data_IF_752808252393
#
_entry.id   IF_752808252393
#
_cell.length_a   1.000
_cell.length_b   1.000
_cell.length_c   1.000
_cell.angle_alpha   90.00
_cell.angle_beta   90.00
_cell.angle_gamma   90.00
#
_symmetry.space_group_name_H-M   'P 1'
#
loop_
_entity.id
_entity.type
_entity.pdbx_description
1 polymer ?
#
# COMPACT_ATOMS: atom_id res chain seq x y z
N UNK A 1 -20.59 -4.29 20.50
CA UNK A 1 -20.03 -3.63 18.77
C UNK A 1 -19.67 -4.74 18.30
N UNK A 2 -20.03 -4.55 17.05
CA UNK A 2 -19.81 -5.58 16.27
C UNK A 2 -18.20 -5.94 15.98
N UNK A 3 -18.00 -7.36 16.26
CA UNK A 3 -16.19 -7.46 15.83
C UNK A 3 -16.16 -7.23 14.36
N UNK A 4 -15.56 -6.19 14.05
CA UNK A 4 -14.80 -6.54 12.57
C UNK A 4 -13.94 -7.26 12.53
N UNK A 5 -13.50 -7.91 13.36
CA UNK A 5 -11.59 -8.16 12.87
C UNK A 5 -10.24 -7.51 12.82
N UNK A 6 -9.42 -7.90 12.72
CA UNK A 6 -8.39 -6.53 12.57
C UNK A 6 -8.23 -6.34 11.01
N UNK A 7 -8.28 -4.86 10.81
CA UNK A 7 -7.86 -4.22 9.54
C UNK A 7 -6.84 -4.55 8.55
N UNK A 8 -7.67 -4.81 7.63
CA UNK A 8 -6.40 -5.47 6.21
C UNK A 8 -5.05 -5.00 5.89
N UNK A 9 -5.70 -3.22 6.23
CA UNK A 9 -5.00 -2.25 5.77
C UNK A 9 -5.08 -0.95 7.23
N UNK A 10 -3.67 -0.35 7.26
CA UNK A 10 -3.85 0.94 7.83
C UNK A 10 -2.86 1.74 8.46
N UNK A 11 -3.13 3.09 8.34
CA UNK A 11 -1.78 3.72 8.06
C UNK A 11 -2.08 5.07 8.63
N UNK A 12 -0.79 5.65 9.09
CA UNK A 12 -0.53 7.32 10.27
C UNK A 12 -0.98 8.52 8.93
N UNK A 13 -2.44 9.66 9.38
CA UNK A 13 -2.75 10.83 8.75
C UNK A 13 -1.84 11.59 9.37
N UNK A 14 -1.03 12.71 9.10
CA UNK A 14 -0.34 13.55 9.47
C UNK A 14 -1.41 14.65 9.34
N UNK A 15 -2.11 15.47 10.03
CA UNK A 15 -3.06 16.97 10.32
C UNK A 15 -3.70 16.57 8.57
N UNK A 16 -5.05 15.92 8.71
CA UNK A 16 -6.08 16.12 8.14
C UNK A 16 -6.47 17.55 8.03
N UNK A 17 -6.42 18.41 6.92
CA UNK A 17 -7.32 19.46 6.66
C UNK A 17 -8.63 19.80 7.06
N UNK A 18 -9.29 19.54 8.13
CA UNK A 18 -10.39 20.11 8.54
C UNK A 18 -10.55 20.05 10.16
N UNK A 19 -10.72 20.91 10.83
CA UNK A 19 -11.19 21.18 12.38
C UNK A 19 -11.95 19.38 13.01
N UNK A 20 -11.48 19.01 14.06
CA UNK A 20 -10.41 19.44 15.06
C UNK A 20 -8.98 18.98 14.07
N UNK A 21 -8.13 19.27 13.48
CA UNK A 21 -6.88 19.73 12.80
C UNK A 21 -6.08 18.05 13.97
N UNK A 22 -6.40 17.31 13.93
CA UNK A 22 -6.24 16.04 14.87
C UNK A 22 -5.22 14.83 13.87
N UNK A 23 -4.24 14.15 14.23
CA UNK A 23 -4.01 13.17 13.37
C UNK A 23 -4.60 12.40 13.28
N UNK A 24 -4.81 11.10 12.46
CA UNK A 24 -5.56 9.96 12.62
C UNK A 24 -5.41 8.59 11.95
N UNK A 25 -5.70 7.85 12.30
CA UNK A 25 -5.54 6.12 11.89
C UNK A 25 -6.58 6.00 10.66
N UNK A 26 -5.96 5.73 9.49
CA UNK A 26 -7.07 5.15 8.31
C UNK A 26 -6.97 3.88 8.40
N UNK A 27 -7.67 3.23 8.41
CA UNK A 27 -8.00 1.74 8.18
C UNK A 27 -9.05 1.27 7.83
N UNK A 28 -8.64 0.01 6.67
CA UNK A 28 -9.75 -0.71 6.10
C UNK A 28 -10.07 -2.00 6.86
N UNK A 29 -10.74 -2.63 7.23
CA UNK A 29 -11.47 -4.24 7.38
C UNK A 29 -11.61 -5.00 5.98
N UNK A 30 -11.15 -6.21 6.64
CA UNK A 30 -11.84 -6.94 5.92
C UNK A 30 -13.45 -6.88 5.18
N UNK A 31 -13.77 -6.44 6.24
CA UNK A 31 -15.87 -6.34 5.59
C UNK A 31 -16.00 -5.34 4.63
N UNK A 32 -15.11 -4.84 4.44
CA UNK A 32 -15.21 -3.31 3.32
C UNK A 32 -14.88 -2.55 4.27
N UNK A 33 -15.55 -1.78 5.22
CA UNK A 33 -15.91 -0.78 6.13
C UNK A 33 -14.30 0.24 6.19
N UNK A 34 -14.29 1.49 5.43
CA UNK A 34 -13.37 2.45 5.68
C UNK A 34 -13.21 3.27 7.07
N UNK A 35 -12.63 3.25 8.33
CA UNK A 35 -12.93 4.60 9.34
C UNK A 35 -11.40 5.21 9.58
N UNK A 36 -11.91 6.01 9.66
CA UNK A 36 -10.40 7.19 10.13
C UNK A 36 -11.37 6.96 11.83
N UNK A 37 -9.92 7.03 12.41
CA UNK A 37 -9.82 7.00 13.66
C UNK A 37 -9.19 7.97 14.24
N UNK A 38 -9.86 9.47 15.04
CA UNK A 38 -9.02 10.25 15.10
C UNK A 38 -8.28 10.32 16.74
N UNK A 39 -7.11 10.26 16.51
CA UNK A 39 -5.98 10.75 17.80
C UNK A 39 -6.21 11.88 18.32
N UNK A 40 -6.70 11.60 19.81
CA UNK A 40 -7.15 12.69 20.65
C UNK A 40 -5.81 13.42 20.87
N UNK A 41 -5.73 14.76 20.93
CA UNK A 41 -4.45 15.63 21.58
C UNK A 41 -4.21 15.47 22.99
N UNK A 42 -5.46 15.27 23.82
CA UNK A 42 -5.36 15.71 25.09
C UNK A 42 -5.72 13.69 25.56
N UNK A 43 -4.35 13.42 26.26
CA UNK A 43 -3.23 12.24 26.79
C UNK A 43 -4.40 11.73 27.77
N UNK A 44 -5.21 12.25 28.45
CA UNK A 44 -6.27 12.34 29.35
C UNK A 44 -7.65 11.44 29.05
N UNK A 45 -7.79 11.48 28.01
CA UNK A 45 -8.97 10.66 27.39
C UNK A 45 -8.37 9.50 27.09
N UNK A 46 -7.16 8.62 26.95
CA UNK A 46 -6.98 7.54 26.65
C UNK A 46 -6.66 6.92 28.40
N UNK A 47 -7.39 6.33 28.80
CA UNK A 47 -7.06 5.14 29.66
C UNK A 47 -5.72 4.96 29.89
N UNK A 48 -4.73 5.14 29.82
CA UNK A 48 -3.54 4.73 29.68
C UNK A 48 -3.52 4.39 31.89
N UNK A 49 -2.89 2.64 31.87
CA UNK A 49 -3.00 2.44 32.97
C UNK A 49 -2.38 3.35 33.95
N UNK A 50 -2.46 3.75 34.92
CA UNK A 50 -1.79 4.88 35.85
C UNK A 50 -0.59 4.45 36.47
N UNK A 51 -0.49 3.19 36.43
CA UNK A 51 0.38 2.40 37.42
C UNK A 51 1.95 2.69 37.04
N UNK A 52 2.02 2.91 36.02
CA UNK A 52 3.44 2.97 35.30
C UNK A 52 4.58 3.74 36.46
N UNK A 53 3.85 4.61 36.90
CA UNK A 53 4.63 5.50 37.55
C UNK A 53 4.95 5.27 39.12
N UNK A 54 3.68 4.02 39.48
CA UNK A 54 3.76 3.26 41.08
C UNK A 54 4.61 1.72 40.83
N UNK A 55 4.74 0.77 39.89
CA UNK A 55 5.32 -0.07 39.25
C UNK A 55 7.18 0.05 39.97
N UNK A 56 7.71 0.98 40.04
CA UNK A 56 8.88 0.85 40.39
C UNK A 56 8.88 1.04 42.16
N UNK A 57 7.73 1.48 42.75
CA UNK A 57 7.30 1.11 43.93
C UNK A 57 7.09 -0.47 44.74
N UNK A 58 6.94 -1.64 43.72
CA UNK A 58 6.65 -2.73 43.55
C UNK A 58 7.42 -3.53 42.99
N UNK A 59 8.82 -3.39 42.31
CA UNK A 59 9.60 -4.12 41.51
C UNK A 59 10.03 -5.17 42.35
N UNK A 60 10.55 -5.37 43.70
CA UNK A 60 10.80 -6.54 44.45
C UNK A 60 9.55 -7.23 44.67
N UNK A 61 8.79 -6.91 44.62
CA UNK A 61 7.21 -8.07 45.00
C UNK A 61 6.93 -8.32 43.39
N UNK A 62 6.91 -7.80 41.82
CA UNK A 62 6.90 -8.13 40.63
C UNK A 62 8.04 -9.06 40.27
N UNK A 63 9.20 -9.04 40.81
CA UNK A 63 10.75 -9.62 40.63
C UNK A 63 10.30 -11.57 41.05
N UNK A 64 9.49 -11.40 42.46
CA UNK A 64 9.36 -12.39 43.17
C UNK A 64 8.67 -13.54 42.63
N UNK A 65 8.62 -14.69 42.99
CA UNK A 65 7.98 -15.53 42.44
C UNK A 65 6.12 -16.15 43.33
N UNK A 66 5.78 -15.58 43.85
CA UNK A 66 4.22 -15.60 44.42
C UNK A 66 3.41 -15.13 43.71
N UNK A 67 2.18 -15.34 44.14
CA UNK A 67 0.90 -15.13 43.37
C UNK A 67 0.85 -13.92 43.25
N UNK A 68 1.05 -12.91 44.46
CA UNK A 68 0.72 -11.76 44.10
C UNK A 68 1.52 -11.22 43.23
N UNK A 69 3.04 -12.01 43.16
CA UNK A 69 3.73 -11.44 41.68
C UNK A 69 3.03 -12.12 40.38
N UNK A 70 2.45 -12.78 40.55
CA UNK A 70 1.73 -12.94 39.25
C UNK A 70 0.43 -11.95 39.16
N UNK A 71 -0.03 -11.72 39.85
CA UNK A 71 -1.13 -10.70 39.76
C UNK A 71 -0.42 -9.30 39.40
N UNK A 72 0.63 -8.59 40.44
CA UNK A 72 1.30 -7.38 40.07
C UNK A 72 1.93 -7.60 38.30
N UNK A 73 2.39 -8.79 38.12
CA UNK A 73 2.92 -8.39 36.63
C UNK A 73 1.67 -8.59 35.85
N UNK A 74 0.63 -9.48 35.72
CA UNK A 74 -0.91 -8.78 34.78
C UNK A 74 -1.25 -7.63 35.12
N UNK A 75 -0.57 -6.95 36.00
CA UNK A 75 -1.39 -5.90 36.55
C UNK A 75 -0.43 -4.96 36.03
N UNK A 76 1.03 -4.98 35.80
CA UNK A 76 2.29 -3.78 35.43
C UNK A 76 3.02 -4.21 34.51
N UNK A 77 3.12 -5.30 33.94
CA UNK A 77 3.28 -6.16 32.86
C UNK A 77 2.38 -6.16 31.56
N UNK A 78 1.13 -6.37 32.17
CA UNK A 78 0.11 -5.75 30.77
C UNK A 78 0.61 -4.20 30.22
N UNK A 79 0.99 -4.47 28.56
CA UNK A 79 0.74 -3.14 27.93
C UNK A 79 -0.55 -2.31 28.31
N UNK A 80 0.39 -0.52 28.48
CA UNK A 80 -0.33 0.05 28.63
C UNK A 80 -1.81 0.23 27.58
N UNK A 81 -2.58 -0.39 27.59
CA UNK A 81 -3.90 -0.76 26.91
C UNK A 81 -4.43 0.64 26.74
N UNK A 82 -4.13 1.39 26.41
CA UNK A 82 -5.17 3.09 26.13
C UNK A 82 -6.50 2.09 25.31
N UNK A 83 -7.51 1.70 25.96
CA UNK A 83 -9.07 2.12 25.36
C UNK A 83 -9.01 3.50 24.91
N UNK A 84 -9.33 4.09 23.88
CA UNK A 84 -10.29 5.33 24.01
C UNK A 84 -11.49 5.50 23.99
N UNK A 85 -12.37 6.02 25.89
CA UNK A 85 -14.17 5.71 25.60
C UNK A 85 -14.13 6.83 25.02
N UNK A 86 -13.38 7.62 24.57
CA UNK A 86 -14.60 8.87 23.88
C UNK A 86 -14.35 9.27 22.78
N UNK A 87 -13.21 8.71 21.87
CA UNK A 87 -12.98 8.61 20.60
C UNK A 87 -13.56 7.67 19.46
N UNK A 88 -14.86 8.25 19.30
CA UNK A 88 -16.16 7.87 17.72
C UNK A 88 -15.02 7.45 16.76
N UNK A 89 -15.13 6.21 15.96
CA UNK A 89 -14.22 5.86 14.95
C UNK A 89 -15.39 6.16 14.04
N UNK A 90 -14.95 7.37 12.81
CA UNK A 90 -15.71 7.72 12.07
C UNK A 90 -15.98 6.44 10.75
N UNK A 91 -16.78 5.96 10.31
CA UNK A 91 -16.77 5.18 9.15
C UNK A 91 -16.94 5.80 8.01
N UNK A 92 -15.90 6.46 7.42
CA UNK A 92 -15.92 7.12 6.39
C UNK A 92 -16.76 6.79 4.86
N UNK A 93 -16.92 5.17 4.75
CA UNK A 93 -17.02 4.48 3.76
C UNK A 93 -17.18 3.29 4.03
N UNK A 94 -17.28 2.51 2.57
CA UNK A 94 -17.31 1.56 2.54
C UNK A 94 -17.09 1.02 0.98
N UNK A 95 -16.18 -0.64 1.10
CA UNK A 95 -15.47 -0.79 -0.51
C UNK A 95 -15.91 -2.54 -0.62
N UNK A 96 -16.99 -2.87 -1.50
CA UNK A 96 -16.94 -3.83 -1.59
C UNK A 96 -15.54 -4.81 -2.30
N UNK A 97 -15.17 -5.26 -1.38
CA UNK A 97 -13.88 -6.77 -2.30
C UNK A 97 -14.10 -7.64 -3.44
N UNK A 98 -13.72 -7.72 -4.33
CA UNK A 98 -13.59 -9.00 -5.58
C UNK A 98 -12.86 -10.24 -4.27
N UNK A 99 -14.30 -11.15 -4.35
CA UNK A 99 -13.58 -12.49 -4.24
C UNK A 99 -12.58 -13.09 -5.10
N UNK A 100 -12.48 -12.82 -6.62
CA UNK A 100 -11.96 -13.44 -7.18
C UNK A 100 -10.50 -12.80 -7.82
N UNK A 101 -10.09 -11.58 -6.82
CA UNK A 101 -8.76 -10.99 -7.15
C UNK A 101 -7.46 -11.46 -5.81
N UNK A 102 -6.87 -11.64 -6.04
CA UNK A 102 -5.85 -11.83 -5.11
C UNK A 102 -4.69 -11.49 -5.65
N UNK A 103 -3.41 -10.79 -5.80
CA UNK A 103 -3.06 -9.90 -4.11
C UNK A 103 -4.50 -8.79 -4.32
N UNK A 104 -4.86 -8.38 -2.93
CA UNK A 104 -5.58 -6.96 -3.15
C UNK A 104 -4.52 -6.04 -2.96
N UNK A 105 -4.19 -4.79 -3.49
CA UNK A 105 -3.02 -3.64 -2.84
C UNK A 105 -4.32 -2.51 -2.73
N UNK A 106 -3.64 -2.00 -1.40
CA UNK A 106 -4.39 -1.25 -0.24
C UNK A 106 -2.94 0.06 -0.33
N UNK A 107 -3.55 1.37 -0.79
CA UNK A 107 -2.25 1.97 -0.96
C UNK A 107 -3.27 3.39 -0.48
N UNK A 108 -2.52 4.39 0.70
CA UNK A 108 -2.87 5.95 1.56
C UNK A 108 -1.73 6.45 1.11
N UNK A 109 -2.10 7.69 0.44
CA UNK A 109 -0.90 8.69 0.16
C UNK A 109 -0.92 9.64 1.08
N UNK A 110 0.16 9.89 1.90
CA UNK A 110 1.17 10.87 3.02
C UNK A 110 0.95 12.24 2.38
N UNK A 111 0.98 12.86 0.86
CA UNK A 111 1.59 13.53 0.39
C UNK A 111 0.55 14.94 0.60
N UNK A 112 -0.33 15.31 0.88
CA UNK A 112 -1.45 15.42 1.62
C UNK A 112 -2.82 15.24 0.25
N UNK A 113 -2.30 14.38 -0.73
CA UNK A 113 -3.56 14.43 -1.54
C UNK A 113 -4.39 13.33 -1.30
N UNK A 114 -4.30 12.69 -0.04
CA UNK A 114 -5.59 12.08 0.68
C UNK A 114 -5.98 11.27 0.32
N UNK A 115 -5.56 10.36 -0.79
CA UNK A 115 -6.02 9.69 -1.67
C UNK A 115 -5.62 7.81 -1.38
N UNK A 116 -6.86 7.53 -0.96
CA UNK A 116 -7.27 5.80 -0.76
C UNK A 116 -7.24 4.90 -2.25
N UNK A 117 -5.92 4.44 -2.77
CA UNK A 117 -6.01 3.20 -3.98
C UNK A 117 -6.04 2.40 -3.48
N UNK A 118 -7.18 1.47 -4.20
CA UNK A 118 -7.69 -0.10 -4.13
C UNK A 118 -7.35 -0.66 -5.49
N UNK A 119 -6.92 -1.59 -5.45
CA UNK A 119 -7.02 -2.52 -6.79
C UNK A 119 -7.69 -3.99 -6.02
N UNK A 120 -8.44 -4.16 -6.78
CA UNK A 120 -9.22 -5.85 -6.57
C UNK A 120 -10.92 -5.36 -6.08
N UNK A 121 -10.56 -3.98 -6.14
CA UNK A 121 -12.73 -3.46 -5.21
C UNK A 121 -13.84 -4.23 -6.45
N UNK A 122 -15.02 -4.36 -6.51
CA UNK A 122 -16.05 -4.45 -6.79
C UNK A 122 -16.71 -3.39 -7.13
N UNK A 123 -16.67 -3.44 -7.93
CA UNK A 123 -17.88 -1.82 -9.04
C UNK A 123 -18.48 -2.49 -10.03
N UNK A 124 -19.29 -2.52 -10.25
CA UNK A 124 -20.32 -2.73 -10.78
C UNK A 124 -20.28 -4.50 -11.44
N UNK A 125 -20.25 -5.36 -9.78
CA UNK A 125 -19.44 -6.45 -10.20
C UNK A 125 -18.25 -6.85 -10.68
N UNK A 126 -17.61 -6.27 -11.09
CA UNK A 126 -16.47 -6.54 -12.09
C UNK A 126 -15.50 -6.27 -10.90
N UNK A 127 -13.84 -6.87 -10.80
CA UNK A 127 -13.27 -6.35 -10.52
C UNK A 127 -12.10 -5.22 -11.20
N UNK A 128 -12.06 -4.90 -10.02
CA UNK A 128 -11.19 -2.74 -10.80
C UNK A 128 -10.32 -2.67 -9.38
N UNK A 129 -10.04 -1.52 -10.37
CA UNK A 129 -8.95 -0.20 -9.56
C UNK A 129 -10.19 0.80 -9.55
N UNK A 130 -9.93 1.37 -7.86
CA UNK A 130 -10.89 2.63 -7.51
C UNK A 130 -9.68 3.52 -6.60
N UNK A 131 -9.93 4.85 -6.91
CA UNK A 131 -9.29 5.63 -6.08
C UNK A 131 -9.92 6.62 -5.68
N UNK A 132 -10.13 6.72 -4.06
CA UNK A 132 -10.92 7.51 -3.11
C UNK A 132 -10.03 8.89 -3.03
N UNK A 133 -10.74 9.76 -2.70
CA UNK A 133 -9.99 10.90 -2.43
C UNK A 133 -11.22 10.75 -0.62
N UNK A 134 -10.15 11.12 0.28
CA UNK A 134 -10.39 11.01 1.82
C UNK A 134 -10.49 12.09 2.68
N UNK A 135 -11.97 12.58 3.19
CA UNK A 135 -11.78 13.52 4.10
C UNK A 135 -11.91 12.84 5.78
N UNK A 136 -12.24 14.07 6.57
CA UNK A 136 -12.43 13.73 7.82
C UNK A 136 -13.86 13.36 7.81
N UNK A 137 -14.70 13.76 7.49
CA UNK A 137 -16.33 12.67 7.33
C UNK A 137 -16.31 11.78 6.10
N UNK A 138 -15.81 11.77 5.10
CA UNK A 138 -16.25 10.79 4.23
C UNK A 138 -15.25 10.47 3.31
N UNK A 139 -15.20 9.10 2.26
CA UNK A 139 -14.39 9.25 1.03
C UNK A 139 -15.64 9.24 -0.21
N UNK A 140 -14.81 9.37 -0.72
CA UNK A 140 -15.22 10.13 -2.25
C UNK A 140 -14.67 9.19 -3.20
N UNK A 141 -15.75 8.21 -4.15
CA UNK A 141 -14.44 8.33 -5.43
C UNK A 141 -14.41 8.68 -6.26
N UNK A 142 -13.17 9.18 -6.79
CA UNK A 142 -12.24 9.99 -7.76
C UNK A 142 -12.24 9.13 -9.04
N UNK A 143 -12.10 7.75 -9.17
CA UNK A 143 -10.90 7.38 -10.29
C UNK A 143 -11.87 5.51 -9.98
N UNK A 144 -12.19 5.31 -10.72
CA UNK A 144 -12.93 3.64 -10.78
C UNK A 144 -12.67 3.33 -12.24
N UNK A 145 -11.67 2.09 -12.97
CA UNK A 145 -11.29 1.36 -13.68
C UNK A 145 -11.58 -0.44 -14.01
N UNK A 146 -12.52 -0.99 -14.55
CA UNK A 146 -12.95 -2.21 -14.13
C UNK A 146 -12.09 -3.06 -15.58
N UNK A 147 -11.81 -2.50 -16.42
CA UNK A 147 -11.31 -2.91 -17.89
C UNK A 147 -9.68 -2.59 -17.85
N UNK A 148 -9.21 -2.01 -17.30
CA UNK A 148 -7.66 -1.59 -17.17
C UNK A 148 -6.93 -3.23 -16.69
N UNK A 149 -6.40 -3.63 -17.84
CA UNK A 149 -5.08 -4.75 -17.28
C UNK A 149 -4.30 -4.89 -17.06
N UNK A 150 -4.31 -4.02 -15.65
CA UNK A 150 -2.26 -4.26 -14.80
C UNK A 150 -1.95 -5.81 -13.92
N UNK A 151 -0.57 -5.70 -14.13
CA UNK A 151 0.16 -6.49 -13.63
C UNK A 151 0.07 -6.11 -11.75
N UNK A 152 0.89 -4.53 -11.75
CA UNK A 152 0.36 -3.69 -10.72
C UNK A 152 0.58 -2.66 -10.49
N UNK A 153 0.16 -1.74 -9.74
CA UNK A 153 -0.51 -0.57 -9.64
C UNK A 153 0.08 0.06 -8.24
N UNK A 154 0.73 1.42 -8.37
CA UNK A 154 0.90 2.41 -7.27
C UNK A 154 0.86 3.89 -7.58
N UNK A 155 1.15 4.71 -6.74
CA UNK A 155 0.61 6.16 -6.68
C UNK A 155 1.99 6.65 -6.97
N UNK A 156 2.47 7.82 -7.38
CA UNK A 156 3.68 8.55 -7.55
C UNK A 156 3.33 10.31 -6.95
N UNK A 157 3.98 10.14 -6.07
CA UNK A 157 3.68 12.09 -5.34
C UNK A 157 4.12 12.62 -5.94
N UNK A 158 5.20 12.52 -6.90
CA UNK A 158 5.70 13.57 -7.97
C UNK A 158 5.39 13.73 -8.91
N UNK A 159 4.72 12.99 -9.71
CA UNK A 159 3.98 12.52 -10.65
C UNK A 159 2.12 12.73 -10.64
N UNK A 160 1.58 12.87 -9.29
CA UNK A 160 0.45 13.09 -8.78
C UNK A 160 -0.41 12.27 -9.94
N UNK A 161 0.01 10.87 -10.05
CA UNK A 161 -0.70 10.12 -11.01
C UNK A 161 -0.54 8.82 -10.34
N UNK A 162 -1.26 7.94 -10.87
CA UNK A 162 -1.45 6.16 -11.37
C UNK A 162 -0.07 5.71 -11.80
N UNK A 163 0.61 5.23 -11.59
CA UNK A 163 1.70 4.64 -12.01
C UNK A 163 1.15 2.85 -12.09
N UNK A 164 1.23 2.14 -13.17
CA UNK A 164 0.80 1.17 -13.50
C UNK A 164 1.93 0.11 -14.51
N UNK A 165 1.95 -1.35 -14.07
CA UNK A 165 2.52 -2.19 -15.15
C UNK A 165 1.45 -2.59 -15.79
N UNK A 166 1.36 -2.59 -17.07
CA UNK A 166 0.30 -2.72 -17.94
C UNK A 166 0.59 -4.19 -18.44
N UNK A 167 -0.30 -5.68 -18.41
CA UNK A 167 -0.12 -6.96 -18.30
C UNK A 167 0.39 -7.30 -19.19
N UNK A 168 0.37 -6.23 -20.70
CA UNK A 168 0.60 -7.37 -22.09
C UNK A 168 1.91 -5.99 -22.48
N UNK A 169 2.38 -5.30 -21.44
CA UNK A 169 3.60 -4.83 -22.02
C UNK A 169 3.96 -4.47 -20.08
N UNK A 170 4.81 -5.47 -19.76
CA UNK A 170 5.79 -5.41 -18.65
C UNK A 170 7.30 -4.83 -18.45
N UNK A 171 7.44 -4.53 -19.92
CA UNK A 171 8.59 -4.25 -20.17
C UNK A 171 8.39 -2.60 -19.98
N UNK A 172 7.83 -1.54 -19.57
CA UNK A 172 7.41 -0.73 -19.09
C UNK A 172 6.58 -0.60 -18.72
N UNK A 173 6.56 1.00 -18.06
CA UNK A 173 5.57 1.56 -16.93
C UNK A 173 4.32 2.83 -17.47
N UNK A 174 3.30 2.54 -17.50
CA UNK A 174 2.43 3.45 -17.43
C UNK A 174 1.99 4.68 -16.48
N UNK A 175 2.20 5.63 -17.24
CA UNK A 175 1.60 6.98 -16.51
C UNK A 175 0.26 7.23 -16.44
N UNK A 176 -1.00 7.30 -15.37
CA UNK A 176 -1.99 7.70 -15.85
C UNK A 176 -2.72 8.82 -14.84
N UNK A 177 -2.97 9.83 -15.37
CA UNK A 177 -3.09 11.27 -14.20
C UNK A 177 -4.69 10.69 -13.76
N UNK A 178 -4.85 11.16 -12.88
CA UNK A 178 -5.79 11.56 -11.73
C UNK A 178 -6.97 12.11 -12.16
N UNK A 179 -8.19 12.49 -12.43
CA UNK A 179 -8.58 13.67 -12.68
C UNK A 179 -8.83 14.28 -11.22
N UNK A 180 -8.20 15.65 -11.01
CA UNK A 180 -8.38 16.37 -9.78
C UNK A 180 -9.62 16.65 -8.89
N UNK A 181 -11.02 16.39 -9.92
CA UNK A 181 -12.55 16.76 -9.16
C UNK A 181 -12.84 15.41 -9.49
N UNK A 182 -14.20 15.03 -9.14
CA UNK A 182 -14.89 13.90 -9.30
C UNK A 182 -15.66 14.13 -10.52
N UNK A 183 -15.37 13.53 -11.66
CA UNK A 183 -15.84 14.30 -12.95
C UNK A 183 -17.25 13.28 -12.95
N UNK A 184 -18.47 13.92 -12.85
CA UNK A 184 -19.81 13.50 -13.75
C UNK A 184 -19.52 12.61 -14.48
N UNK A 185 -19.84 11.59 -14.13
CA UNK A 185 -19.44 10.43 -14.99
C UNK A 185 -20.14 11.13 -16.73
N UNK A 186 -18.85 10.75 -17.15
CA UNK A 186 -18.88 10.81 -18.83
C UNK A 186 -18.37 9.72 -19.55
N UNK A 187 -19.42 9.41 -20.85
CA UNK A 187 -19.34 8.38 -21.64
C UNK A 187 -17.28 8.13 -21.73
N UNK A 188 -17.15 6.73 -21.19
CA UNK A 188 -15.50 6.73 -21.17
C UNK A 188 -14.42 6.97 -21.94
N UNK A 189 -13.80 7.81 -22.13
CA UNK A 189 -12.69 8.32 -23.19
C UNK A 189 -11.85 7.14 -21.95
N UNK A 190 -11.11 6.24 -22.87
CA UNK A 190 -9.55 5.64 -22.53
C UNK A 190 -8.59 6.71 -22.72
N UNK A 191 -8.52 6.75 -21.39
CA UNK A 191 -7.09 7.92 -20.61
C UNK A 191 -6.33 7.37 -21.57
N UNK A 192 -5.97 8.86 -21.67
CA UNK A 192 -4.43 8.77 -22.82
C UNK A 192 -3.59 8.35 -21.18
N UNK A 193 -2.80 7.56 -21.50
CA UNK A 193 -1.23 7.51 -20.61
C UNK A 193 -0.23 7.76 -21.36
N UNK A 194 0.95 8.10 -20.49
CA UNK A 194 2.26 8.02 -21.12
C UNK A 194 3.26 6.61 -20.95
N UNK A 195 4.12 6.34 -21.68
CA UNK A 195 4.24 4.90 -21.42
C UNK A 195 6.03 5.62 -21.10
N UNK A 196 6.72 5.06 -20.41
CA UNK A 196 8.57 5.20 -19.74
C UNK A 196 8.83 3.84 -20.09
N UNK A 197 9.89 3.76 -20.57
CA UNK A 197 10.86 2.16 -20.52
C UNK A 197 11.09 1.51 -21.14
N UNK A 198 9.98 1.85 -22.43
CA UNK A 198 9.48 0.10 -23.44
C UNK A 198 10.54 -0.57 -24.08
N UNK A 199 11.32 -0.08 -23.33
CA UNK A 199 13.25 -1.02 -23.62
C UNK A 199 13.58 -1.54 -22.45
N UNK A 200 13.35 -1.70 -21.21
CA UNK A 200 14.02 -1.84 -19.83
C UNK A 200 13.16 -3.33 -19.98
N UNK A 201 14.02 -3.98 -18.97
CA UNK A 201 13.70 -5.21 -18.52
C UNK A 201 12.23 -5.49 -18.13
N UNK A 202 11.84 -6.87 -18.02
CA UNK A 202 10.57 -7.41 -17.77
C UNK A 202 10.53 -6.52 -16.33
N UNK A 203 9.38 -6.06 -15.76
CA UNK A 203 8.96 -5.63 -14.61
C UNK A 203 7.58 -6.41 -14.30
N UNK A 204 6.93 -6.33 -13.00
CA UNK A 204 6.21 -6.77 -12.48
C UNK A 204 5.35 -6.72 -10.99
N UNK A 205 6.95 -5.94 -10.77
CA UNK A 205 5.92 -4.96 -9.21
C UNK A 205 6.62 -3.81 -9.19
N UNK A 206 5.71 -2.80 -8.33
CA UNK A 206 5.75 -1.40 -7.79
C UNK A 206 6.06 -0.99 -6.65
N UNK A 207 6.70 -0.14 -6.78
CA UNK A 207 6.49 0.12 -5.15
C UNK A 207 6.80 1.82 -5.15
N UNK A 208 6.25 2.94 -4.63
CA UNK A 208 6.55 4.54 -4.22
C UNK A 208 8.79 4.66 -4.02
N UNK A 209 8.49 5.68 -4.51
CA UNK A 209 10.03 5.86 -4.63
C UNK A 209 10.17 7.28 -3.77
N UNK A 210 9.58 8.04 -4.20
CA UNK A 210 9.15 9.48 -3.49
C UNK A 210 9.17 10.46 -4.42
N UNK A 211 8.89 11.94 -3.91
CA UNK A 211 9.07 12.83 -5.07
C UNK A 211 10.17 14.06 -5.07
N UNK A 212 11.82 13.22 -4.63
CA UNK A 212 12.90 14.01 -4.83
C UNK A 212 13.81 13.47 -5.68
N UNK A 213 14.12 12.16 -5.80
CA UNK A 213 15.37 11.54 -6.25
C UNK A 213 14.90 10.62 -7.12
N UNK A 214 14.21 9.59 -6.63
CA UNK A 214 13.37 8.41 -7.12
C UNK A 214 12.09 8.36 -7.13
N UNK A 215 11.67 8.42 -8.34
CA UNK A 215 9.64 8.74 -8.24
C UNK A 215 9.19 7.39 -8.28
N UNK A 216 9.96 6.52 -8.49
CA UNK A 216 9.05 4.62 -8.35
C UNK A 216 10.10 4.00 -8.79
N UNK A 217 10.06 2.82 -7.63
CA UNK A 217 10.65 1.61 -8.10
C UNK A 217 9.89 0.51 -9.17
N UNK A 218 10.46 -0.40 -9.82
CA UNK A 218 10.17 -1.42 -9.98
C UNK A 218 10.98 -2.46 -9.91
N UNK A 219 10.51 -3.66 -10.02
CA UNK A 219 11.27 -4.87 -9.90
C UNK A 219 10.54 -6.32 -10.90
N UNK A 220 11.75 -6.80 -10.88
CA UNK A 220 11.28 -8.42 -11.77
C UNK A 220 11.42 -9.71 -11.15
N UNK A 221 10.55 -10.37 -11.48
CA UNK A 221 10.30 -11.50 -10.68
C UNK A 221 11.27 -13.22 -12.15
N UNK A 222 12.33 -12.55 -12.56
CA UNK A 222 13.36 -13.17 -13.77
C UNK A 222 14.17 -13.79 -12.67
N UNK A 223 14.67 -14.94 -12.94
CA UNK A 223 15.99 -15.86 -11.76
C UNK A 223 16.80 -14.99 -11.74
N UNK A 224 17.32 -14.53 -12.80
CA UNK A 224 18.27 -13.25 -11.90
C UNK A 224 17.28 -11.49 -11.99
N UNK A 225 17.45 -11.24 -11.24
CA UNK A 225 16.08 -10.04 -11.06
C UNK A 225 16.75 -8.82 -11.69
N UNK A 226 16.57 -7.60 -11.55
CA UNK A 226 16.60 -6.85 -11.63
C UNK A 226 15.42 -5.61 -11.07
N UNK A 227 16.82 -4.56 -10.42
CA UNK A 227 15.72 -3.33 -9.55
C UNK A 227 16.27 -2.03 -10.37
N UNK A 228 14.95 -1.69 -10.59
CA UNK A 228 14.81 -0.58 -11.36
C UNK A 228 14.28 0.99 -10.59
N UNK A 229 15.19 1.38 -10.62
CA UNK A 229 14.80 2.44 -9.68
C UNK A 229 14.81 3.89 -10.83
N UNK A 230 13.65 4.75 -10.92
CA UNK A 230 12.65 5.27 -12.31
C UNK A 230 12.81 6.84 -11.36
N UNK A 231 13.20 7.80 -12.40
CA UNK A 231 13.23 9.79 -12.55
C UNK A 231 12.08 9.52 -13.68
N UNK A 232 11.29 10.84 -13.77
CA UNK A 232 10.48 11.24 -14.71
C UNK A 232 11.21 12.92 -14.57
N UNK A 233 10.44 13.27 -15.78
CA UNK A 233 10.86 15.13 -15.67
C UNK A 233 9.53 15.32 -15.13
N UNK A 234 9.36 16.95 -14.77
CA UNK A 234 8.48 17.15 -14.10
C UNK A 234 6.83 17.72 -14.61
N UNK A 235 6.11 17.09 -14.15
CA UNK A 235 4.50 17.25 -15.06
C UNK A 235 4.21 18.42 -15.56
N UNK A 236 5.06 19.88 -14.88
CA UNK A 236 5.24 20.86 -15.90
C UNK A 236 5.50 21.10 -16.97
N UNK A 237 7.23 20.18 -17.26
CA UNK A 237 7.91 20.38 -18.87
C UNK A 237 6.89 20.09 -20.17
N UNK A 238 7.37 20.45 -20.96
CA UNK A 238 6.84 20.23 -22.17
C UNK A 238 7.52 18.86 -22.70
N UNK A 239 8.53 18.45 -22.38
CA UNK A 239 9.22 17.45 -23.28
C UNK A 239 8.57 16.16 -21.86
N UNK A 240 8.33 15.19 -21.95
CA UNK A 240 8.24 14.27 -20.99
C UNK A 240 9.22 13.09 -21.11
N UNK A 241 10.37 13.31 -20.29
CA UNK A 241 11.58 12.53 -20.45
C UNK A 241 11.44 11.62 -19.00
N UNK A 242 12.13 10.45 -18.97
CA UNK A 242 12.01 9.43 -18.15
C UNK A 242 14.25 9.00 -18.39
N UNK A 243 14.35 8.60 -16.95
CA UNK A 243 15.31 7.94 -16.67
C UNK A 243 15.30 7.13 -15.60
N UNK A 244 15.91 6.37 -15.45
CA UNK A 244 16.54 5.32 -14.73
C UNK A 244 17.86 4.74 -14.61
N UNK A 245 17.96 4.26 -13.05
CA UNK A 245 19.11 3.22 -12.27
C UNK A 245 18.61 2.04 -12.52
N UNK A 246 19.21 1.16 -13.46
CA UNK A 246 18.83 -0.58 -13.85
C UNK A 246 20.22 -0.97 -12.68
N UNK A 247 19.72 -1.81 -12.05
CA UNK A 247 20.55 -2.67 -10.97
C UNK A 247 20.20 -4.06 -11.23
N UNK A 248 21.07 -4.88 -12.15
CA UNK A 248 20.81 -6.32 -12.69
C UNK A 248 21.76 -6.95 -11.85
N UNK A 249 20.71 -7.88 -11.39
CA UNK A 249 21.44 -9.20 -10.12
C UNK A 249 21.81 -10.45 -10.83
N UNK A 250 23.01 -10.70 -10.79
CA UNK A 250 23.61 -11.61 -11.39
C UNK A 250 23.91 -13.00 -10.77
N UNK A 251 22.59 -13.69 -10.01
CA UNK A 251 22.94 -14.29 -9.49
C UNK A 251 21.61 -14.65 -9.27
N UNK A 252 20.77 -15.88 -9.24
CA UNK A 252 19.51 -16.46 -9.40
C UNK A 252 19.06 -16.10 -7.66
N UNK A 253 17.99 -15.39 -7.62
CA UNK A 253 17.57 -15.02 -6.79
C UNK A 253 15.62 -14.13 -6.44
N UNK A 254 14.99 -14.53 -5.51
CA UNK A 254 13.91 -14.20 -5.57
C UNK A 254 13.46 -12.58 -4.87
N UNK A 255 13.08 -11.69 -5.28
CA UNK A 255 13.38 -9.85 -4.72
C UNK A 255 11.73 -10.50 -3.99
N UNK A 256 11.59 -9.82 -2.85
CA UNK A 256 10.53 -9.66 -1.95
C UNK A 256 10.09 -8.48 -0.99
N UNK A 257 9.21 -7.71 -1.34
CA UNK A 257 9.23 -6.26 -0.55
C UNK A 257 10.24 -5.23 -1.16
N UNK A 258 10.13 -4.60 -1.43
CA UNK A 258 11.52 -3.19 -1.68
C UNK A 258 10.81 -2.30 -1.45
N UNK A 259 11.48 -1.17 -0.95
CA UNK A 259 11.41 0.16 -0.35
C UNK A 259 12.22 0.84 -0.63
N UNK A 260 11.98 2.32 -0.81
CA UNK A 260 13.27 3.24 -0.89
C UNK A 260 13.29 4.31 0.04
N UNK A 261 14.18 4.61 0.94
CA UNK A 261 14.47 5.58 1.89
C UNK A 261 14.52 7.04 1.09
N UNK A 262 14.39 7.91 1.66
CA UNK A 262 14.76 9.46 0.32
C UNK A 262 15.70 9.88 1.04
N UNK A 263 15.31 9.95 2.20
CA UNK A 263 16.37 10.37 3.52
C UNK A 263 17.49 10.30 3.37
N UNK A 264 18.14 8.93 3.52
CA UNK A 264 19.58 8.32 3.50
C UNK A 264 19.73 7.66 2.06
N UNK A 265 19.17 7.77 1.38
CA UNK A 265 18.99 7.06 -0.75
C UNK A 265 19.54 6.01 -0.39
N UNK A 266 18.94 5.34 0.27
CA UNK A 266 19.14 3.88 0.26
C UNK A 266 17.70 2.88 0.21
N UNK A 267 18.33 1.90 -0.92
CA UNK A 267 17.09 0.65 -0.81
C UNK A 267 17.00 0.21 0.26
N UNK A 268 15.67 -0.76 0.53
CA UNK A 268 15.57 -1.90 1.88
C UNK A 268 14.72 -2.57 1.02
N UNK A 269 15.09 -4.25 1.37
CA UNK A 269 14.23 -5.40 0.22
C UNK A 269 14.68 -6.97 0.67
N UNK A 270 14.30 -7.66 0.75
CA UNK A 270 14.14 -9.02 1.21
C UNK A 270 14.54 -10.04 -0.02
N UNK A 271 15.51 -10.53 0.37
CA UNK A 271 15.75 -11.98 -1.16
C UNK A 271 16.12 -12.67 -0.47
N UNK A 272 14.65 -13.71 -0.86
CA UNK A 272 14.68 -15.25 -0.75
C UNK A 272 15.31 -15.85 -1.58
N UNK A 273 16.13 -17.21 -1.38
CA UNK A 273 17.15 -18.01 -1.46
C UNK A 273 17.03 -19.14 -1.20
N UNK A 274 16.44 -20.56 -1.68
CA UNK A 274 16.02 -21.16 -0.96
C UNK A 274 15.39 -21.38 0.11
N UNK A 275 15.70 -22.03 1.41
CA UNK A 275 15.39 -22.15 2.49
C UNK A 275 15.86 -20.16 3.29
N UNK A 276 16.84 -19.70 3.05
CA UNK A 276 17.76 -18.31 3.52
C UNK A 276 16.61 -17.05 2.78
N UNK A 277 16.37 -16.50 3.82
CA UNK A 277 15.77 -15.03 4.00
C UNK A 277 16.83 -14.45 4.40
N UNK A 278 17.24 -13.36 3.11
CA UNK A 278 18.26 -12.29 3.52
C UNK A 278 17.00 -10.71 3.73
N UNK A 279 18.16 -10.02 4.77
CA UNK A 279 17.43 -8.78 4.83
C UNK A 279 18.97 -7.63 4.25
N UNK A 280 18.38 -7.01 2.94
CA UNK A 280 19.37 -6.47 2.10
C UNK A 280 19.15 -4.64 2.39
N UNK A 281 20.09 -3.76 2.70
CA UNK A 281 20.24 -2.49 3.01
C UNK A 281 21.26 -2.42 1.49
N UNK A 282 20.72 -1.37 0.64
CA UNK A 282 22.03 -0.89 -0.54
C UNK A 282 22.05 0.59 -0.34
N UNK A 283 23.20 1.01 -0.42
CA UNK A 283 23.38 2.47 -0.26
C UNK A 283 23.50 2.99 -1.89
N UNK A 284 23.06 4.01 -2.38
CA UNK A 284 22.92 4.57 -3.50
C UNK A 284 23.48 5.66 -3.79
N UNK A 285 24.23 6.47 -2.74
CA UNK A 285 24.97 7.94 -2.91
C UNK A 285 26.00 7.99 -3.29
N UNK A 286 26.73 6.98 -3.65
CA UNK A 286 28.57 7.17 -3.85
C UNK A 286 28.67 6.75 -5.76
N UNK A 287 27.67 6.55 -6.26
CA UNK A 287 27.84 6.06 -7.91
C UNK A 287 28.03 4.45 -8.06
N UNK A 288 28.66 3.76 -6.52
CA UNK A 288 28.99 2.73 -6.20
C UNK A 288 27.96 1.88 -5.13
N UNK A 289 27.53 1.14 -5.96
CA UNK A 289 26.54 0.42 -4.90
C UNK A 289 26.71 0.01 -3.44
N UNK A 290 27.19 0.34 -2.27
CA UNK A 290 27.30 -0.42 -1.02
C UNK A 290 26.25 -1.38 -0.63
N UNK A 291 26.43 -2.56 -0.30
CA UNK A 291 25.70 -3.49 0.18
C UNK A 291 25.98 -4.17 1.52
N UNK A 292 24.98 -3.59 2.36
CA UNK A 292 24.70 -4.58 3.52
C UNK A 292 23.96 -5.46 3.40
N UNK A 293 24.03 -6.88 3.23
CA UNK A 293 23.27 -8.20 3.32
C UNK A 293 23.55 -8.81 4.41
N UNK A 294 22.61 -9.24 4.95
CA UNK A 294 22.37 -10.23 6.18
C UNK A 294 21.33 -11.32 6.20
N UNK A 295 22.08 -12.47 6.25
CA UNK A 295 20.97 -13.94 6.44
C UNK A 295 20.59 -13.77 7.67
N UNK A 296 19.83 -14.03 7.94
CA UNK A 296 18.61 -13.97 9.33
C UNK A 296 17.97 -15.69 9.57
N UNK A 297 18.36 -16.54 10.21
CA UNK A 297 18.42 -17.88 10.24
C UNK A 297 16.77 -18.12 10.92
N UNK A 298 15.84 -18.90 10.82
CA UNK A 298 14.74 -19.37 10.93
C UNK A 298 13.92 -18.60 10.59
N UNK A 299 13.57 -17.30 9.78
CA UNK A 299 12.78 -16.72 9.55
C UNK A 299 12.03 -17.19 7.65
N UNK A 300 10.90 -18.12 8.51
CA UNK A 300 10.39 -18.76 7.46
C UNK A 300 9.19 -17.82 6.65
N UNK A 301 8.30 -16.96 7.63
CA UNK A 301 7.41 -16.20 7.15
C UNK A 301 7.04 -14.68 7.50
N UNK A 302 7.71 -13.88 6.00
CA UNK A 302 7.54 -12.53 6.28
C UNK A 302 5.95 -11.74 5.87
N UNK A 303 5.79 -11.06 6.23
CA UNK A 303 4.19 -10.31 6.40
C UNK A 303 4.31 -9.01 5.97
N UNK A 304 5.37 -8.24 6.42
CA UNK A 304 5.91 -6.93 5.44
C UNK A 304 7.73 -6.55 6.11
N UNK A 305 7.70 -5.58 4.97
CA UNK A 305 9.35 -5.29 5.02
C UNK A 305 9.23 -3.60 4.21
N UNK A 306 9.60 -2.45 5.33
CA UNK A 306 9.53 -1.27 4.87
C UNK A 306 10.39 -0.27 5.69
N UNK A 307 10.62 1.03 5.53
CA UNK A 307 11.39 1.93 5.89
C UNK A 307 10.38 2.11 7.35
N UNK A 308 10.84 2.28 8.30
CA UNK A 308 10.14 2.71 9.46
C UNK A 308 11.18 3.71 10.32
N UNK A 309 10.17 4.41 12.00
CA UNK A 309 11.06 4.94 13.29
C UNK A 309 11.57 3.17 13.64
N UNK A 310 12.66 3.79 14.16
CA UNK A 310 12.93 2.47 15.23
C UNK A 310 12.06 1.99 16.66
N UNK A 311 11.80 0.98 17.08
CA UNK A 311 11.20 0.57 18.19
C UNK A 311 11.69 1.23 19.22
N UNK A 312 13.32 1.32 19.50
CA UNK A 312 14.12 2.11 20.20
C UNK A 312 14.69 3.34 20.45
N UNK A 313 14.68 4.00 18.96
CA UNK A 313 15.31 5.18 18.87
C UNK A 313 13.97 6.39 17.90
N UNK A 314 14.34 7.38 17.42
CA UNK A 314 13.79 8.21 16.56
C UNK A 314 14.78 8.11 15.15
N UNK A 315 15.57 7.09 15.11
CA UNK A 315 16.14 6.59 13.60
C UNK A 315 15.41 6.09 12.73
N UNK A 316 15.47 6.09 11.38
CA UNK A 316 14.67 4.98 10.47
C UNK A 316 15.83 4.12 9.93
N UNK A 317 15.06 2.96 10.26
CA UNK A 317 15.96 1.60 9.86
C UNK A 317 15.07 0.98 8.59
N UNK A 318 15.47 0.00 7.55
CA UNK A 318 14.82 -0.97 6.90
C UNK A 318 13.41 -2.04 7.87
N UNK A 319 12.92 -2.12 8.28
CA UNK A 319 11.95 -3.16 9.01
C UNK A 319 11.28 -3.97 8.67
N UNK A 320 11.86 -5.37 9.13
CA UNK A 320 11.16 -6.72 8.75
C UNK A 320 10.30 -6.88 9.95
N UNK A 321 8.95 -7.30 9.62
CA UNK A 321 7.85 -7.79 10.50
C UNK A 321 7.71 -9.47 9.46
N UNK A 322 8.34 -10.16 11.18
CA UNK A 322 7.97 -11.84 10.52
C UNK A 322 7.61 -12.79 11.17
N UNK A 323 7.34 -14.16 11.09
CA UNK A 323 6.42 -14.89 12.14
C UNK A 323 7.33 -15.36 13.46
N UNK A 324 8.56 -14.78 13.63
CA UNK A 324 9.54 -14.91 14.58
C UNK A 324 9.81 -13.49 15.65
N UNK A 325 8.98 -12.27 15.06
CA UNK A 325 9.33 -10.86 15.65
C UNK A 325 9.54 -9.70 14.60
N UNK A 326 9.97 -8.64 15.32
CA UNK A 326 10.18 -7.60 14.44
C UNK A 326 11.94 -6.93 14.16
N UNK A 327 12.46 -7.17 12.93
CA UNK A 327 13.39 -6.57 12.89
C UNK A 327 13.88 -5.39 12.35
N UNK A 328 15.48 -5.10 12.84
CA UNK A 328 15.64 -3.69 12.54
C UNK A 328 17.38 -3.78 11.84
N UNK A 329 17.42 -3.26 10.63
CA UNK A 329 18.37 -3.74 9.85
C UNK A 329 19.31 -2.25 10.04
N UNK A 330 20.27 -2.17 10.76
CA UNK A 330 21.04 -1.10 11.41
C UNK A 330 22.08 -1.00 10.49
N UNK A 331 22.59 -1.62 9.18
CA UNK A 331 23.85 -1.66 8.72
C UNK A 331 24.75 -2.46 9.32
N UNK A 332 24.77 -2.20 9.97
CA UNK A 332 25.87 -3.01 11.18
C UNK A 332 26.05 -4.32 11.55
N UNK A 333 24.38 -4.21 11.95
CA UNK A 333 23.81 -5.19 12.37
C UNK A 333 22.66 -5.77 12.58
N UNK A 334 21.70 -6.51 12.52
CA UNK A 334 20.66 -7.00 12.70
C UNK A 334 19.91 -7.26 14.50
N UNK A 335 18.99 -6.12 14.54
CA UNK A 335 18.58 -6.22 16.09
C UNK A 335 17.10 -6.58 15.85
N UNK A 336 16.28 -7.27 16.93
CA UNK A 336 15.20 -8.24 17.01
C UNK A 336 14.33 -7.93 18.01
N UNK A 337 12.92 -7.20 17.83
CA UNK A 337 12.43 -7.05 19.09
C UNK A 337 11.27 -8.63 18.92
N UNK A 338 11.68 -9.95 19.66
CA UNK A 338 10.98 -11.21 19.52
C UNK A 338 9.61 -11.26 20.02
N UNK A 339 9.27 -10.36 21.31
CA UNK A 339 8.03 -10.03 21.61
C UNK A 339 7.22 -9.09 20.80
N UNK A 340 7.16 -8.74 19.53
CA UNK A 340 6.28 -8.01 19.28
C UNK A 340 4.50 -8.09 19.88
N UNK A 341 4.12 -6.60 20.64
CA UNK A 341 2.83 -6.91 21.77
C UNK A 341 1.73 -7.79 20.59
N UNK A 342 1.84 -7.80 19.37
CA UNK A 342 0.95 -8.47 18.38
C UNK A 342 2.12 -8.97 17.27
N UNK A 343 2.31 -10.17 16.73
CA UNK A 343 2.87 -10.53 16.00
C UNK A 343 2.90 -9.83 14.57
N UNK A 344 1.16 -9.41 14.37
CA UNK A 344 1.01 -9.15 13.13
C UNK A 344 0.95 -7.62 13.05
N UNK A 345 1.58 -6.87 14.62
CA UNK A 345 0.45 -5.33 14.75
C UNK A 345 2.23 -4.88 13.34
N UNK A 346 1.03 -3.97 12.50
CA UNK A 346 1.64 -2.56 11.68
C UNK A 346 1.55 -1.92 13.12
N UNK A 347 2.87 -1.06 13.66
CA UNK A 347 3.06 -0.31 14.61
C UNK A 347 2.65 1.52 13.93
N UNK A 348 2.40 2.19 14.31
CA UNK A 348 1.92 3.69 14.24
C UNK A 348 2.74 4.28 15.04
N UNK A 349 3.43 5.47 14.33
CA UNK A 349 4.24 6.37 15.53
C UNK A 349 3.92 7.67 15.12
N UNK A 350 3.01 8.52 16.72
CA UNK A 350 3.13 10.31 16.26
C UNK A 350 4.50 10.46 16.41
N UNK A 351 4.27 12.06 16.39
CA UNK A 351 5.54 13.44 16.65
C UNK A 351 6.09 12.30 17.76
N UNK A 352 5.60 12.49 19.33
CA UNK A 352 5.97 11.88 20.71
C UNK A 352 6.41 10.80 20.84
N UNK A 353 6.19 9.98 19.93
CA UNK A 353 6.75 8.33 19.51
C UNK A 353 6.01 6.99 20.63
N UNK A 354 4.46 7.71 20.47
CA UNK A 354 3.70 6.54 21.09
C UNK A 354 3.34 6.08 20.02
N UNK A 355 3.39 4.91 20.54
CA UNK A 355 2.31 3.87 19.64
C UNK A 355 1.71 2.96 19.11
N UNK A 356 0.91 2.69 17.75
CA UNK A 356 -0.66 2.42 17.99
C UNK A 356 -0.55 1.15 17.06
N UNK A 357 -1.51 0.19 18.19
CA UNK A 357 -1.20 -1.03 16.89
C UNK A 357 -2.34 -1.69 16.90
N UNK A 358 -3.61 -2.40 15.86
CA UNK A 358 -4.46 -3.58 16.39
C UNK A 358 -4.16 -4.50 17.03
N UNK A 359 -5.07 -5.08 18.06
CA UNK A 359 -4.94 -6.56 18.22
C UNK A 359 -5.43 -6.98 18.01
N UNK A 360 -5.92 -8.61 18.23
CA UNK A 360 -6.86 -9.57 17.57
C UNK A 360 -7.76 -9.38 17.58
N UNK A 361 -8.04 -8.34 18.42
CA UNK A 361 -9.98 -8.51 18.07
C UNK A 361 -9.83 -7.03 17.28
N UNK A 362 -9.13 -6.42 16.58
CA UNK A 362 -9.34 -5.27 15.83
C UNK A 362 -9.43 -4.15 17.15
N UNK A 363 -9.19 -4.06 17.89
CA UNK A 363 -9.46 -3.26 18.85
C UNK A 363 -7.69 -2.15 18.65
N UNK A 364 -7.96 -0.91 18.50
CA UNK A 364 -7.00 0.30 18.59
C UNK A 364 -6.36 -0.01 20.07
N UNK A 365 -5.14 0.07 19.96
CA UNK A 365 -4.30 0.12 21.57
C UNK A 365 -3.11 1.27 21.31
N UNK A 366 -3.00 2.44 21.74
CA UNK A 366 -1.52 2.84 22.22
C UNK A 366 -0.70 2.88 23.51
N UNK A 367 0.35 2.39 23.16
CA UNK A 367 1.39 2.44 24.15
C UNK A 367 2.26 3.67 24.29
N UNK A 368 2.52 4.22 25.48
CA UNK A 368 2.91 5.52 25.42
C UNK A 368 4.33 5.48 25.25
N UNK A 369 5.40 6.37 24.60
CA UNK A 369 6.73 6.60 24.62
C UNK A 369 8.10 5.72 25.67
N UNK A 370 7.53 6.06 26.48
CA UNK A 370 8.16 6.20 27.91
C UNK A 370 8.64 4.28 28.37
N UNK A 371 7.08 3.70 28.58
CA UNK A 371 6.50 2.78 28.71
C UNK A 371 7.26 1.55 27.45
N UNK A 372 7.14 1.91 26.35
CA UNK A 372 7.11 1.55 24.97
C UNK A 372 8.96 1.10 24.89
N UNK A 373 9.81 1.85 25.51
CA UNK A 373 11.50 2.07 25.30
C UNK A 373 11.54 1.07 26.83
N UNK A 374 10.79 0.66 27.72
CA UNK A 374 11.27 -0.09 29.08
C UNK A 374 10.63 -1.19 28.85
N UNK A 375 9.67 -1.48 27.87
CA UNK A 375 9.28 -3.01 27.46
C UNK A 375 9.72 -3.08 26.04
N UNK A 376 10.64 -2.88 25.26
CA UNK A 376 11.02 -3.11 24.17
C UNK A 376 12.75 -3.52 24.64
N UNK A 377 12.97 -5.05 24.76
CA UNK A 377 14.33 -5.20 24.80
C UNK A 377 14.78 -5.63 23.24
N UNK A 378 15.67 -5.01 22.93
CA UNK A 378 16.51 -5.79 21.26
C UNK A 378 17.43 -6.49 21.56
N UNK A 379 17.23 -7.40 20.99
CA UNK A 379 18.55 -8.26 21.45
C UNK A 379 19.27 -8.50 19.70
N UNK A 380 20.51 -8.81 19.87
CA UNK A 380 21.00 -8.43 18.13
C UNK A 380 20.88 -9.73 18.32
N UNK A 381 20.72 -10.21 16.98
CA UNK A 381 20.55 -11.21 16.07
C UNK A 381 22.12 -11.92 15.70
N UNK A 382 22.35 -12.95 15.55
CA UNK A 382 23.30 -13.40 15.34
C UNK A 382 22.85 -14.15 13.91
N UNK A 383 23.48 -12.60 13.21
CA UNK A 383 22.89 -12.49 11.00
C UNK A 383 24.29 -12.94 11.00
N UNK A 384 24.33 -13.83 9.72
CA UNK A 384 25.27 -13.56 8.84
C UNK A 384 25.79 -13.03 7.57
N UNK A 385 26.53 -12.09 8.01
CA UNK A 385 27.36 -11.08 6.54
C UNK A 385 27.29 -11.91 6.13
N UNK A 386 26.10 -11.42 4.24
CA UNK A 386 26.66 -12.31 2.87
C UNK A 386 27.55 -11.21 1.85
N UNK A 387 28.37 -12.28 1.32
CA UNK A 387 28.77 -10.97 0.51
C UNK A 387 28.25 -10.54 -0.42
N UNK A 388 28.47 -9.65 -1.09
CA UNK A 388 28.08 -8.71 -2.02
C UNK A 388 27.82 -9.42 -3.04
N UNK A 389 26.64 -9.18 -3.78
CA UNK A 389 25.62 -9.41 -4.97
C UNK A 389 26.76 -9.20 -6.04
N UNK A 390 26.57 -10.12 -7.01
CA UNK A 390 27.53 -9.16 -8.46
C UNK A 390 26.20 -8.61 -9.28
N UNK A 391 26.51 -6.98 -9.59
CA UNK A 391 25.82 -6.60 -10.08
C UNK A 391 26.48 -5.71 -11.49
N UNK A 392 25.45 -5.70 -12.22
CA UNK A 392 25.38 -4.52 -13.72
C UNK A 392 24.80 -3.28 -12.92
N UNK A 393 25.60 -2.43 -12.88
CA UNK A 393 24.26 -1.56 -13.32
C UNK A 393 24.68 -0.33 -14.04
N UNK A 394 23.36 -0.25 -14.82
CA UNK A 394 23.22 0.97 -16.04
C UNK A 394 22.40 2.04 -15.87
N UNK A 395 22.60 3.18 -16.12
CA UNK A 395 22.13 4.43 -16.66
C UNK A 395 21.23 4.21 -18.04
N UNK A 396 20.04 4.48 -18.11
CA UNK A 396 18.95 4.36 -19.28
C UNK A 396 17.93 5.92 -19.28
N UNK A 397 17.63 6.59 -20.37
CA UNK A 397 16.74 7.53 -20.41
C UNK A 397 16.34 7.30 -21.69
N UNK A 398 14.95 8.59 -21.83
CA UNK A 398 14.34 8.10 -23.65
C UNK A 398 13.18 9.08 -22.78
N UNK A 399 12.49 9.71 -24.16
CA UNK A 399 11.45 9.95 -24.20
C UNK A 399 10.32 9.17 -23.52
N UNK A 400 9.21 9.82 -22.93
CA UNK A 400 7.42 9.25 -22.82
C UNK A 400 7.03 8.89 -23.76
N UNK A 401 6.55 8.21 -24.61
CA UNK A 401 5.35 7.92 -25.50
C UNK A 401 3.79 7.97 -24.91
N UNK A 402 3.20 8.70 -25.58
CA UNK A 402 1.50 9.47 -25.49
C UNK A 402 0.79 8.19 -26.72
N UNK A 403 0.41 7.35 -25.91
CA UNK A 403 -0.65 6.35 -26.73
C UNK A 403 -2.27 6.03 -26.33
N UNK A 404 -2.94 6.13 -27.28
CA UNK A 404 -4.46 5.76 -27.06
C UNK A 404 -4.09 4.16 -26.49
N UNK A 405 -4.29 3.56 -25.12
CA UNK A 405 -3.73 2.76 -24.36
C UNK A 405 -4.91 1.76 -24.67
N UNK A 406 -5.78 1.29 -26.06
CA UNK A 406 -6.58 0.66 -25.88
C UNK A 406 -6.53 -0.93 -25.98
N UNK A 407 -5.10 -1.05 -26.17
CA UNK A 407 -4.34 -2.52 -26.39
C UNK A 407 -4.38 -3.08 -24.89
N UNK A 408 -4.12 -2.27 -23.83
CA UNK A 408 -4.43 -2.32 -22.32
C UNK A 408 -5.74 -2.70 -21.71
N UNK A 409 -6.89 -2.70 -22.36
CA UNK A 409 -8.16 -2.57 -22.00
C UNK A 409 -8.94 -4.04 -22.41
N UNK A 410 -9.43 -4.59 -21.60
CA UNK A 410 -10.32 -5.42 -21.95
C UNK A 410 -12.07 -5.01 -22.30
N UNK A 411 -12.17 -6.43 -23.10
CA UNK A 411 -13.71 -6.15 -23.71
C UNK A 411 -14.76 -6.19 -22.47
N UNK A 412 -15.81 -5.49 -22.59
CA UNK A 412 -16.65 -5.22 -22.05
C UNK A 412 -17.72 -6.52 -21.70
N UNK A 413 -17.64 -7.53 -22.49
CA UNK A 413 -18.40 -8.64 -22.50
C UNK A 413 -17.52 -10.00 -22.10
N UNK A 414 -16.54 -10.27 -22.64
CA UNK A 414 -15.95 -11.53 -23.11
C UNK A 414 -14.57 -11.54 -22.09
N UNK A 415 -14.28 -10.13 -21.20
CA UNK A 415 -12.89 -9.85 -20.94
C UNK A 415 -11.41 -9.98 -21.91
N UNK A 416 -11.94 -10.35 -23.03
CA UNK A 416 -10.24 -10.70 -23.90
C UNK A 416 -9.91 -9.12 -24.03
N UNK A 417 -8.33 -9.03 -23.98
CA UNK A 417 -7.69 -7.56 -24.30
C UNK A 417 -8.36 -7.11 -26.18
N UNK A 418 -8.23 -6.05 -25.98
CA UNK A 418 -9.13 -4.98 -27.06
C UNK A 418 -7.75 -4.88 -28.45
N UNK A 419 -7.47 -5.40 -29.30
CA UNK A 419 -6.91 -5.35 -30.28
C UNK A 419 -7.60 -4.02 -31.13
N UNK A 420 -8.40 -3.99 -31.72
CA UNK A 420 -9.34 -3.24 -32.45
C UNK A 420 -10.66 -3.15 -31.80
N UNK A 421 -11.09 -2.14 -30.33
CA UNK A 421 -12.31 -2.38 -30.13
C UNK A 421 -13.26 -1.37 -30.84
N UNK A 422 -14.36 -2.58 -30.66
CA UNK A 422 -15.61 -1.74 -30.69
C UNK A 422 -16.36 -0.52 -30.24
N UNK A 423 -16.28 0.62 -29.78
CA UNK A 423 -16.95 1.43 -29.19
C UNK A 423 -18.53 1.51 -29.58
N UNK A 424 -19.23 1.20 -28.34
CA UNK A 424 -20.74 1.16 -28.23
C UNK A 424 -20.93 2.80 -27.47
N UNK A 425 -21.75 4.16 -28.15
CA UNK A 425 -22.17 4.38 -27.07
C UNK A 425 -23.46 4.98 -26.78
N UNK A 426 -24.10 5.03 -25.55
CA UNK A 426 -25.53 5.25 -25.29
C UNK A 426 -25.25 6.44 -25.01
N UNK A 427 -26.68 7.99 -26.04
CA UNK A 427 -26.51 9.04 -25.55
C UNK A 427 -27.66 8.97 -24.56
N UNK A 428 -28.64 8.58 -24.55
CA UNK A 428 -29.37 8.24 -23.31
C UNK A 428 -28.99 7.92 -22.30
N UNK A 429 -28.34 7.16 -22.00
CA UNK A 429 -27.71 6.56 -21.02
C UNK A 429 -25.75 6.85 -20.30
N UNK A 430 -25.78 7.99 -21.38
CA UNK A 430 -24.44 8.36 -21.07
C UNK A 430 -23.09 6.69 -20.92
N UNK A 431 -23.46 5.63 -21.19
CA UNK A 431 -23.00 4.50 -20.86
C UNK A 431 -22.13 4.57 -22.40
N UNK A 432 -20.78 4.27 -22.26
CA UNK A 432 -19.59 3.74 -23.26
C UNK A 432 -19.18 2.72 -22.98
N UNK A 433 -18.64 1.55 -23.54
CA UNK A 433 -18.39 0.00 -23.51
C UNK A 433 -17.35 -0.22 -24.87
N UNK A 434 -16.38 -0.69 -24.53
CA UNK A 434 -15.63 -1.42 -25.38
C UNK A 434 -15.78 -3.05 -25.87
N UNK A 435 -15.73 -3.53 -26.71
CA UNK A 435 -15.77 -5.01 -27.42
C UNK A 435 -14.81 -5.16 -27.90
N UNK A 436 -14.38 -6.37 -28.26
CA UNK A 436 -13.77 -7.00 -28.74
C UNK A 436 -14.05 -7.47 -30.35
N UNK A 437 -15.20 -7.62 -30.69
CA UNK A 437 -16.26 -8.20 -31.87
C UNK A 437 -17.28 -7.67 -31.92
N UNK A 438 -18.37 -7.30 -33.30
CA UNK A 438 -19.58 -7.31 -32.97
C UNK A 438 -20.34 -8.31 -32.43
N UNK A 439 -19.91 -9.66 -32.45
CA UNK A 439 -20.54 -10.75 -31.97
C UNK A 439 -20.28 -10.98 -30.32
N UNK A 440 -19.58 -10.38 -29.83
CA UNK A 440 -19.00 -9.79 -28.49
C UNK A 440 -19.95 -8.68 -28.00
N UNK A 441 -20.04 -7.71 -28.72
CA UNK A 441 -20.93 -6.77 -28.28
C UNK A 441 -22.45 -7.55 -28.89
N UNK A 442 -22.96 -7.93 -29.45
CA UNK A 442 -24.28 -8.50 -29.76
C UNK A 442 -24.36 -9.65 -28.48
N UNK A 443 -23.80 -10.05 -27.97
CA UNK A 443 -23.90 -11.03 -26.16
C UNK A 443 -23.94 -10.54 -25.07
N UNK A 444 -23.32 -8.93 -24.86
CA UNK A 444 -23.88 -8.23 -24.19
C UNK A 444 -24.68 -7.11 -23.94
N UNK A 445 -26.23 -7.46 -24.22
CA UNK A 445 -26.92 -6.88 -25.17
C UNK A 445 -28.39 -6.26 -23.90
N UNK A 446 -27.90 -6.38 -22.76
CA UNK A 446 -29.05 -5.72 -21.82
C UNK A 446 -28.90 -4.13 -21.74
N UNK A 447 -27.12 -3.58 -22.74
CA UNK A 447 -27.55 -2.40 -22.80
C UNK A 447 -28.03 -1.37 -24.17
N UNK A 448 -28.39 -2.79 -25.02
CA UNK A 448 -28.78 -2.30 -26.31
C UNK A 448 -30.80 -2.20 -26.63
N UNK A 449 -30.91 -3.56 -26.13
CA UNK A 449 -32.43 -3.57 -25.83
C UNK A 449 -33.03 -2.51 -24.81
N UNK A 450 -32.47 -2.10 -24.30
CA UNK A 450 -32.67 -0.90 -22.97
C UNK A 450 -33.05 0.48 -23.88
N UNK A 451 -32.28 0.35 -24.80
CA UNK A 451 -32.58 1.84 -25.70
C UNK A 451 -33.05 1.91 -27.11
N UNK A 452 -33.54 0.73 -27.42
CA UNK A 452 -33.97 0.43 -28.52
C UNK A 452 -35.49 -0.79 -28.46
N UNK A 453 -36.08 -0.89 -27.42
CA UNK A 453 -37.16 -1.22 -26.94
C UNK A 453 -37.99 -0.22 -27.63
N UNK A 454 -39.02 -0.15 -28.56
CA UNK A 454 -39.88 0.81 -28.85
C UNK A 454 -40.85 0.64 -27.46
N UNK A 455 -40.95 1.68 -26.85
CA UNK A 455 -42.36 1.96 -25.23
C UNK A 455 -43.46 1.72 -25.69
N UNK A 456 -43.86 -0.21 -25.93
CA UNK A 456 -45.18 -0.52 -25.77
C UNK A 456 -45.90 0.36 -24.65
N UNK A 457 -46.66 1.15 -24.96
CA UNK A 457 -47.56 1.41 -23.71
C UNK A 457 -48.63 0.59 -24.06
N UNK A 458 -49.29 0.08 -23.31
CA UNK A 458 -50.72 -0.86 -23.69
C UNK A 458 -51.57 0.21 -23.93
N UNK A 459 -52.36 0.34 -24.90
CA UNK A 459 -53.18 0.41 -25.30
C UNK A 459 -54.30 0.22 -24.34
N UNK A 460 -55.09 0.89 -23.73
CA UNK A 460 -56.27 -0.24 -23.41
C UNK A 460 -57.12 0.56 -24.38
N UNK A 461 -57.42 -0.37 -25.29
CA UNK A 461 -58.64 0.04 -25.86
C UNK A 461 -59.90 0.02 -24.95
N UNK A 462 -60.16 0.08 -24.40
CA UNK A 462 -61.46 0.65 -23.94
C UNK A 462 -63.24 0.60 -24.89
N UNK A 463 -63.76 0.03 -24.92
CA UNK A 463 -64.83 -0.81 -25.75
C UNK A 463 -65.66 0.33 -25.96
N UNK A 464 -66.02 0.24 -27.43
CA UNK A 464 -67.37 0.61 -27.55
C UNK A 464 -67.85 -0.91 -28.71
#
# INVERSE_FOLDING_TARGET
MKHFGRPIFADYLVKINSPPRSDAIIAVFITGEVFLIPIDDNRQNYLINPYTETAKWFEPTINSSSQESEFLKRFYLVPHLAHVSGVKPNCIGSIKFSKNVEPLKIEFTNDGSNLLIVYGLQHKDIPSIGVFKVTSTKMSLVYADSLLSVADITYSSHNHALILIPRLSQTSVGILEIPQAPRKYQPRLIPEMMFAGSHLRRTVHLSPGGSNKWHLLSWSDEICPSIIAWHFSSPTEKEKLWSACVIDILLPCYLQFLSYDQTSDKLGFIVQKNDDTLVCVWDLENKHIIQYNYKIPGIDQIWSAKWAKSVSSSSVFFTVSASTGYYEHQIDKIVKWPNPIDKMAKFFTDEQENRFYFDDQGELKVVSAPVFKEQVKLENVEAQQVASYPIIQNYMNGKCDTLSCMHLYRCANCRRPLLCPLVSRSTEHRLSNCYCSAECQLNHWPTYVAIHQPISLPIEIDNI
#
